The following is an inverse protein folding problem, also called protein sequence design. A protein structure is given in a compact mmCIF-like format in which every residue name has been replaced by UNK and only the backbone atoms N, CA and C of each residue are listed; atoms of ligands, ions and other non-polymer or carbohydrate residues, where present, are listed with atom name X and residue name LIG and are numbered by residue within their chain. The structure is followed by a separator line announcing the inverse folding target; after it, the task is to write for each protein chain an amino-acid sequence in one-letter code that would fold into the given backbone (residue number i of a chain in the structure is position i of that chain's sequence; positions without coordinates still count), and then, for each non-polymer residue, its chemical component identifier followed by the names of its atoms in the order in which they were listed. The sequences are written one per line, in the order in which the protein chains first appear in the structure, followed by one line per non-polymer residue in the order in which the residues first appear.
data_IF_814320324875
#
_entry.id   IF_814320324875
#
_cell.length_a   1.000
_cell.length_b   1.000
_cell.length_c   1.000
_cell.angle_alpha   90.00
_cell.angle_beta   90.00
_cell.angle_gamma   90.00
#
_symmetry.space_group_name_H-M   'P 1'
#
loop_
_entity.id
_entity.type
_entity.pdbx_description
1 polymer ?
#
# COMPACT_ATOMS: atom_id res chain seq x y z
N UNK A 1 23.73 21.44 -2.83
CA UNK A 1 22.43 21.70 -3.51
C UNK A 1 21.82 20.30 -4.09
N UNK A 2 22.44 19.58 -4.66
CA UNK A 2 22.28 18.23 -5.49
C UNK A 2 21.69 17.27 -4.25
N UNK A 3 22.49 17.03 -3.35
CA UNK A 3 22.38 15.96 -2.01
C UNK A 3 21.32 15.84 -0.88
N UNK A 4 20.85 17.62 -1.04
CA UNK A 4 19.69 18.44 -0.05
C UNK A 4 18.35 17.95 -1.04
N UNK A 5 18.35 18.02 -2.01
CA UNK A 5 17.42 17.85 -3.28
C UNK A 5 16.73 16.29 -3.09
N UNK A 6 17.90 15.29 -3.34
CA UNK A 6 17.94 14.29 -3.23
C UNK A 6 17.60 13.40 -1.96
N UNK A 7 17.71 14.23 -0.90
CA UNK A 7 17.41 13.50 0.56
C UNK A 7 15.88 13.90 0.86
N UNK A 8 15.55 15.41 0.23
CA UNK A 8 14.34 15.90 0.71
C UNK A 8 13.15 14.90 -0.03
N UNK A 9 13.67 14.47 -1.65
CA UNK A 9 12.94 13.67 -2.21
C UNK A 9 12.36 12.54 -1.45
N UNK A 10 13.52 11.29 -1.01
CA UNK A 10 13.54 10.13 -0.62
C UNK A 10 12.80 10.42 1.10
N UNK A 11 12.78 11.62 1.94
CA UNK A 11 11.79 11.60 2.78
C UNK A 11 10.64 12.18 2.50
N UNK A 12 10.42 12.93 1.29
CA UNK A 12 8.72 12.79 0.54
C UNK A 12 8.17 11.61 0.58
N UNK A 13 9.11 10.57 -0.36
CA UNK A 13 8.40 9.12 -0.20
C UNK A 13 8.31 8.36 0.62
N UNK A 14 9.53 8.23 1.56
CA UNK A 14 9.35 7.51 2.82
C UNK A 14 7.96 8.13 3.50
N UNK A 15 7.30 8.91 3.14
CA UNK A 15 6.80 9.41 4.10
C UNK A 15 4.81 9.38 3.42
N UNK A 16 5.40 9.37 2.21
CA UNK A 16 3.91 8.86 1.35
C UNK A 16 3.61 7.33 1.49
N UNK A 17 5.13 6.24 1.26
CA UNK A 17 4.83 5.17 1.19
C UNK A 17 4.19 4.87 2.55
N UNK A 18 4.68 5.41 4.13
CA UNK A 18 3.95 5.14 5.44
C UNK A 18 2.21 5.74 5.54
N UNK A 19 1.88 6.77 4.83
CA UNK A 19 0.93 6.93 4.21
C UNK A 19 0.07 5.55 3.87
N UNK A 20 0.72 5.47 2.82
CA UNK A 20 0.16 4.19 1.78
C UNK A 20 -0.40 2.81 2.68
N UNK A 21 0.97 2.33 3.43
CA UNK A 21 0.85 1.41 3.96
C UNK A 21 -0.29 1.22 5.14
N UNK A 22 -0.42 2.68 5.92
CA UNK A 22 -1.37 2.72 7.00
C UNK A 22 -3.02 2.55 6.27
N UNK A 23 -3.06 3.56 5.55
CA UNK A 23 -4.27 3.48 4.88
C UNK A 23 -4.74 2.33 4.33
N UNK A 24 -4.01 1.03 3.50
CA UNK A 24 -3.86 0.04 2.65
C UNK A 24 -4.48 -1.20 4.04
N UNK A 25 -3.33 -0.86 4.69
CA UNK A 25 -3.59 -1.78 6.38
C UNK A 25 -4.71 -1.82 6.68
N UNK A 26 -5.09 -0.91 6.78
CA UNK A 26 -6.36 -0.52 7.85
C UNK A 26 -7.76 -0.93 7.00
N UNK A 27 -7.68 -0.81 5.27
CA UNK A 27 -8.84 -0.68 4.44
C UNK A 27 -8.71 -2.15 4.02
N UNK A 28 -8.05 -2.80 4.18
CA UNK A 28 -7.82 -4.58 3.60
C UNK A 28 -7.97 -5.14 5.03
N UNK A 29 -7.92 -4.99 6.07
CA UNK A 29 -8.47 -5.51 7.56
C UNK A 29 -9.73 -5.28 7.60
N UNK A 30 -10.53 -4.29 7.17
CA UNK A 30 -11.51 -3.81 7.11
C UNK A 30 -12.49 -4.55 5.87
N UNK A 31 -11.72 -4.45 5.00
CA UNK A 31 -12.63 -5.26 3.83
C UNK A 31 -12.88 -6.73 4.10
N UNK A 32 -12.11 -7.80 4.87
CA UNK A 32 -11.56 -8.73 5.14
C UNK A 32 -12.66 -9.34 6.15
N UNK A 33 -13.26 -8.59 6.98
CA UNK A 33 -14.55 -8.72 8.23
C UNK A 33 -15.34 -8.12 8.12
N UNK A 34 -15.67 -6.82 6.89
CA UNK A 34 -16.60 -6.06 6.93
C UNK A 34 -16.91 -6.33 5.14
N UNK A 35 -18.47 -6.52 4.53
CA UNK A 35 -19.07 -6.63 3.35
C UNK A 35 -19.56 -5.09 2.90
N UNK A 36 -19.42 -4.06 3.77
CA UNK A 36 -19.96 -2.68 3.45
C UNK A 36 -18.39 -1.41 3.30
N UNK A 37 -18.78 -1.68 1.73
CA UNK A 37 -17.42 -0.56 0.84
C UNK A 37 -17.59 0.60 1.53
N UNK A 38 -17.39 1.91 2.26
CA UNK A 38 -16.85 2.69 2.45
C UNK A 38 -15.69 3.81 1.78
N UNK A 39 -16.69 4.21 0.50
CA UNK A 39 -16.10 4.91 -0.79
C UNK A 39 -15.24 6.07 -0.12
N UNK A 40 -15.40 6.61 1.24
CA UNK A 40 -14.29 7.41 1.98
C UNK A 40 -12.53 7.00 1.66
N UNK A 41 -12.43 5.81 2.30
CA UNK A 41 -11.50 4.63 2.60
C UNK A 41 -11.18 4.99 1.39
N UNK A 42 -11.13 4.49 -0.26
CA UNK A 42 -10.83 4.05 -1.26
C UNK A 42 -10.48 5.35 -2.14
N UNK A 43 -10.92 6.47 -1.51
CA UNK A 43 -11.10 7.74 -2.08
C UNK A 43 -9.27 8.26 -1.45
N UNK A 44 -9.14 8.02 -0.46
CA UNK A 44 -7.60 7.76 0.30
C UNK A 44 -6.86 6.94 -0.18
N UNK A 45 -6.63 5.79 -0.82
CA UNK A 45 -6.33 5.54 -1.41
C UNK A 45 -5.44 5.57 -2.28
N UNK A 46 -7.00 6.03 -3.75
CA UNK A 46 -6.67 6.11 -4.92
C UNK A 46 -5.63 7.95 -4.59
N UNK A 47 -6.15 8.58 -3.92
CA UNK A 47 -5.31 9.82 -3.84
C UNK A 47 -3.92 9.60 -3.04
N UNK A 48 -3.43 8.64 -2.97
CA UNK A 48 -2.14 8.03 -1.89
C UNK A 48 -1.34 7.50 -3.52
N UNK A 49 -2.05 6.35 -4.48
CA UNK A 49 -1.59 6.33 -5.36
C UNK A 49 -1.25 7.18 -6.71
N UNK A 50 -2.16 8.09 -6.75
CA UNK A 50 -2.28 9.53 -7.72
C UNK A 50 -0.85 10.32 -7.22
N UNK A 51 -0.73 10.25 -5.86
CA UNK A 51 0.42 11.04 -5.05
C UNK A 51 1.84 10.29 -5.99
N UNK A 52 1.76 9.09 -6.03
CA UNK A 52 2.98 8.14 -6.14
C UNK A 52 2.96 8.37 -7.79
N UNK A 53 2.18 8.50 -8.56
CA UNK A 53 2.47 8.59 -9.95
C UNK A 53 3.23 10.07 -10.34
N UNK A 54 2.57 10.91 -9.12
CA UNK A 54 3.97 12.06 -9.36
C UNK A 54 4.89 11.97 -8.97
N UNK A 55 5.71 10.93 -7.61
CA UNK A 55 7.17 11.11 -6.67
C UNK A 55 7.45 10.10 -7.29
N UNK A 56 6.98 8.55 -7.62
CA UNK A 56 7.54 7.46 -7.31
C UNK A 56 7.88 6.37 -8.36
N UNK A 57 8.78 5.38 -8.75
CA UNK A 57 8.85 4.62 -9.70
C UNK A 57 7.85 3.86 -9.80
N UNK A 58 7.17 3.42 -11.83
CA UNK A 58 6.21 2.51 -12.42
C UNK A 58 6.32 1.58 -11.25
N UNK A 59 7.28 0.95 -10.87
CA UNK A 59 7.43 -0.22 -10.12
C UNK A 59 6.55 -0.29 -8.78
N UNK A 60 6.56 1.22 -7.95
CA UNK A 60 5.80 1.37 -6.72
C UNK A 60 4.22 1.91 -7.39
N UNK A 61 4.27 2.34 -8.30
CA UNK A 61 2.84 2.78 -8.64
C UNK A 61 1.96 1.44 -8.63
N UNK A 62 2.56 0.41 -9.66
CA UNK A 62 2.16 -0.73 -10.05
C UNK A 62 1.50 -1.72 -9.24
N UNK A 63 2.56 -1.88 -8.18
CA UNK A 63 2.41 -2.32 -7.22
C UNK A 63 1.26 -2.04 -5.69
N UNK A 64 1.17 -0.28 -5.60
CA UNK A 64 0.20 0.48 -5.42
C UNK A 64 -1.42 0.14 -5.91
N UNK A 65 -1.56 0.39 -7.03
CA UNK A 65 -2.26 0.07 -8.14
C UNK A 65 -3.31 -0.78 -7.79
N UNK A 66 -2.34 -2.26 -7.48
CA UNK A 66 -2.63 -3.76 -7.37
C UNK A 66 -3.24 -3.93 -6.07
N UNK A 67 -3.19 -3.58 -4.83
CA UNK A 67 -3.49 -3.43 -3.77
C UNK A 67 -4.99 -2.95 -3.85
N UNK A 68 -4.90 -1.96 -4.28
CA UNK A 68 -6.31 -0.86 -4.17
C UNK A 68 -7.35 -1.90 -4.96
N UNK A 69 -6.79 -3.23 -5.94
CA UNK A 69 -7.94 -3.60 -7.03
C UNK A 69 -8.34 -4.65 -5.74
N UNK A 70 -7.23 -5.20 -5.07
CA UNK A 70 -7.66 -6.05 -4.14
C UNK A 70 -8.40 -5.84 -2.98
N UNK A 71 -8.05 -4.61 -2.40
CA UNK A 71 -9.22 -4.24 -1.55
C UNK A 71 -10.51 -3.83 -1.85
N UNK A 72 -10.86 -3.76 -3.18
CA UNK A 72 -11.95 -3.22 -3.55
C UNK A 72 -12.53 -4.68 -3.74
N UNK A 73 -12.27 -5.71 -4.57
CA UNK A 73 -12.45 -7.26 -5.15
C UNK A 73 -12.53 -7.82 -3.41
N UNK A 74 -11.77 -7.59 -2.50
CA UNK A 74 -11.72 -8.21 -1.18
C UNK A 74 -13.43 -7.83 -0.82
N UNK A 75 -13.92 -6.71 -0.70
CA UNK A 75 -15.60 -6.08 -0.63
C UNK A 75 -16.41 -6.92 -1.28
N UNK A 76 -15.87 -7.65 -2.04
CA UNK A 76 -16.94 -8.42 -2.79
C UNK A 76 -16.98 -10.16 -2.09
N UNK A 77 -16.18 -10.43 -1.42
CA UNK A 77 -15.99 -11.80 -0.59
C UNK A 77 -16.66 -12.02 0.02
N UNK A 78 -16.86 -13.44 0.54
CA UNK A 78 -17.40 -13.21 1.91
C UNK A 78 -16.60 -13.14 2.84
N UNK A 79 -16.80 -12.61 3.98
CA UNK A 79 -16.11 -12.08 5.17
C UNK A 79 -15.22 -13.14 5.83
N UNK A 80 -14.55 -12.74 6.33
CA UNK A 80 -13.49 -13.73 6.95
C UNK A 80 -14.05 -13.29 8.81
N UNK A 81 -14.38 -15.03 9.64
CA UNK A 81 -14.37 -15.23 10.49
C UNK A 81 -13.19 -14.59 11.45
N UNK A 82 -12.85 -14.68 12.68
CA UNK A 82 -12.05 -14.62 13.37
C UNK A 82 -10.91 -15.81 13.69
N UNK A 83 -11.08 -17.07 13.03
CA UNK A 83 -10.40 -18.46 13.16
C UNK A 83 -10.07 -18.55 11.80
N UNK A 84 -10.51 -17.92 10.51
CA UNK A 84 -10.21 -17.53 9.44
C UNK A 84 -8.56 -16.73 9.29
N UNK A 85 -9.37 -15.16 9.57
CA UNK A 85 -8.10 -14.33 10.11
C UNK A 85 -6.75 -14.99 10.53
N UNK A 86 -7.65 -16.06 11.61
CA UNK A 86 -5.58 -16.13 12.19
C UNK A 86 -5.02 -16.78 11.75
N UNK A 87 -5.84 -17.91 10.58
CA UNK A 87 -4.73 -19.15 10.32
C UNK A 87 -4.27 -18.03 8.80
N UNK A 88 -4.73 -17.28 8.35
CA UNK A 88 -4.22 -15.95 7.15
C UNK A 88 -2.74 -15.43 7.79
N UNK A 89 -2.94 -14.75 9.27
CA UNK A 89 -1.59 -14.55 9.77
C UNK A 89 -1.08 -15.84 10.27
N UNK A 90 -1.12 -16.82 10.60
CA UNK A 90 -0.34 -17.71 10.62
C UNK A 90 0.13 -18.48 9.56
N UNK A 91 -0.43 -18.60 8.02
CA UNK A 91 -0.26 -19.48 7.14
C UNK A 91 0.62 -18.52 5.84
N UNK A 92 0.61 -16.94 6.18
CA UNK A 92 1.46 -16.36 5.16
C UNK A 92 0.30 -16.09 4.36
N UNK A 93 -0.70 -15.84 4.67
CA UNK A 93 -1.94 -15.93 3.39
C UNK A 93 -1.92 -14.40 2.51
N UNK A 94 -2.33 -13.73 1.87
CA UNK A 94 -2.11 -12.78 0.97
C UNK A 94 -1.66 -11.41 1.61
N UNK A 95 -0.55 -11.23 1.68
CA UNK A 95 0.34 -10.19 2.21
C UNK A 95 0.34 -8.95 1.46
N UNK A 96 -0.06 -8.72 1.00
CA UNK A 96 -0.22 -8.22 -0.23
C UNK A 96 0.80 -6.63 -0.15
N UNK A 97 0.96 -6.01 1.10
CA UNK A 97 2.26 -5.04 2.19
C UNK A 97 3.16 -5.39 1.73
N UNK A 98 3.51 -6.85 1.61
CA UNK A 98 4.82 -7.43 1.91
C UNK A 98 5.75 -6.75 0.28
N UNK A 99 5.37 -7.24 -0.81
CA UNK A 99 5.80 -6.66 -2.14
C UNK A 99 5.69 -5.65 -2.15
N UNK A 100 5.03 -4.34 -2.27
CA UNK A 100 4.76 -3.13 -1.95
C UNK A 100 5.75 -2.51 -1.14
N UNK A 101 6.23 -3.09 0.12
CA UNK A 101 7.63 -2.83 1.52
C UNK A 101 8.42 -3.26 0.30
N UNK A 102 8.91 -4.30 -0.68
CA UNK A 102 9.76 -4.37 -0.62
C UNK A 102 10.59 -3.36 -2.03
N UNK A 103 9.04 -3.26 -2.71
CA UNK A 103 9.33 -2.25 -4.20
C UNK A 103 9.61 -1.12 -3.52
N UNK A 104 9.09 -0.35 -2.51
CA UNK A 104 9.33 0.82 -1.87
C UNK A 104 10.90 0.95 -1.62
N UNK A 105 11.10 -0.35 -0.89
CA UNK A 105 12.61 -0.11 -0.30
C UNK A 105 13.93 0.03 -1.33
N UNK A 106 13.82 -1.03 -2.48
CA UNK A 106 14.37 -1.01 -3.62
C UNK A 106 14.49 0.61 -4.05
N UNK A 107 13.14 1.06 -4.53
CA UNK A 107 13.20 2.75 -4.85
C UNK A 107 13.96 3.42 -4.52
N UNK A 108 13.39 3.32 -2.72
CA UNK A 108 14.99 4.39 -1.27
C UNK A 108 16.23 3.91 -1.57
N UNK A 109 16.65 2.89 -2.29
CA UNK A 109 18.22 2.21 -1.70
C UNK A 109 18.27 2.70 -3.54
N UNK A 110 17.99 2.81 -4.20
CA UNK A 110 18.46 3.38 -5.57
C UNK A 110 18.84 4.68 -5.61
N UNK A 111 17.81 5.30 -5.26
CA UNK A 111 18.20 7.22 -5.27
C UNK A 111 19.39 7.53 -4.20
N UNK A 112 19.66 6.22 -3.47
CA UNK A 112 21.03 6.99 -3.19
C UNK A 112 22.08 6.48 -4.08
N UNK A 113 22.29 5.94 -5.06
CA UNK A 113 23.44 6.16 -5.80
C UNK A 113 23.59 7.05 -7.35
N UNK A 114 21.99 7.93 -7.83
CA UNK A 114 22.14 8.72 -8.31
C UNK A 114 22.73 10.14 -7.89
#
# INVERSE_FOLDING_TARGET
MKAQRLANSKSTRQELYKQFIDEASRTYADALVHDTLDVSRLVGIYSLVSRMRVLSSNKVIDSASSIAILITDTYFQPIKTPTELQAMMHDGGVDPLRDFSEVCRNELESDLLA
#
